data_IF_663946141851
#
_entry.id   IF_663946141851
#
_cell.length_a   1.000
_cell.length_b   1.000
_cell.length_c   1.000
_cell.angle_alpha   90.00
_cell.angle_beta   90.00
_cell.angle_gamma   90.00
#
_symmetry.space_group_name_H-M   'P 1'
#
loop_
_entity.id
_entity.type
_entity.pdbx_description
1 polymer ?
#
# COMPACT_ATOMS: atom_id res chain seq x y z
N UNK A 1 10.00 9.12 -31.68
CA UNK A 1 10.39 10.41 -30.87
C UNK A 1 8.88 11.07 -30.14
N UNK A 2 8.77 10.91 -28.59
CA UNK A 2 8.32 11.66 -27.76
C UNK A 2 8.76 13.39 -27.73
N UNK A 3 8.07 13.92 -28.45
CA UNK A 3 8.58 15.42 -27.65
C UNK A 3 8.39 15.41 -25.99
N UNK A 4 9.58 15.96 -25.77
CA UNK A 4 9.87 16.35 -24.52
C UNK A 4 8.81 17.24 -24.12
N UNK A 5 7.87 17.10 -23.43
CA UNK A 5 6.67 17.60 -22.59
C UNK A 5 7.23 18.22 -21.24
N UNK A 6 8.33 17.92 -20.74
CA UNK A 6 8.58 18.51 -19.31
C UNK A 6 7.50 17.46 -18.09
N UNK A 7 7.22 16.60 -18.83
CA UNK A 7 5.68 15.63 -18.09
C UNK A 7 6.38 14.81 -17.13
N UNK A 8 6.23 14.31 -16.33
CA UNK A 8 7.28 12.94 -15.43
C UNK A 8 6.43 11.66 -15.79
N UNK A 9 7.19 10.81 -16.34
CA UNK A 9 7.06 9.50 -17.09
C UNK A 9 6.39 8.14 -16.20
N UNK A 10 6.35 8.72 -15.22
CA UNK A 10 5.77 8.15 -14.07
C UNK A 10 4.10 8.26 -13.42
N UNK A 11 4.25 9.56 -14.00
CA UNK A 11 2.17 10.31 -14.51
C UNK A 11 1.81 9.82 -15.26
N UNK A 12 2.64 9.84 -16.54
CA UNK A 12 1.95 9.64 -18.21
C UNK A 12 1.80 8.15 -18.18
N UNK A 13 2.54 7.08 -17.46
CA UNK A 13 2.49 5.83 -17.60
C UNK A 13 1.01 5.43 -16.91
N UNK A 14 0.63 5.63 -16.28
CA UNK A 14 -0.75 5.29 -15.70
C UNK A 14 -2.09 6.12 -16.36
N UNK A 15 -2.70 5.02 -16.63
CA UNK A 15 -4.16 5.32 -17.55
C UNK A 15 -5.41 6.07 -16.68
N UNK A 16 -5.82 7.55 -17.42
CA UNK A 16 -6.59 8.24 -16.89
C UNK A 16 -8.00 7.29 -17.82
N UNK A 17 -9.61 7.70 -17.04
CA UNK A 17 -10.63 7.05 -17.32
C UNK A 17 -10.92 7.34 -19.05
N UNK A 18 -10.57 8.02 -19.62
CA UNK A 18 -10.88 8.02 -21.03
C UNK A 18 -9.48 7.28 -21.73
N UNK A 19 -8.74 6.84 -21.38
CA UNK A 19 -7.56 5.69 -21.82
C UNK A 19 -7.72 4.33 -21.58
N UNK A 20 -8.47 3.82 -20.48
CA UNK A 20 -8.87 2.62 -20.53
C UNK A 20 -9.33 1.72 -21.34
N UNK A 21 -9.27 0.96 -21.55
CA UNK A 21 -9.67 0.43 -22.73
C UNK A 21 -10.98 -0.74 -22.18
N UNK A 22 -12.02 -0.35 -23.01
CA UNK A 22 -13.19 -1.06 -22.92
C UNK A 22 -13.36 -1.80 -24.01
N UNK A 23 -12.67 -2.92 -24.20
CA UNK A 23 -12.76 -4.39 -24.95
C UNK A 23 -13.09 -5.01 -23.92
N UNK A 24 -13.83 -5.84 -23.78
CA UNK A 24 -14.96 -6.65 -23.71
C UNK A 24 -14.07 -7.68 -22.94
N UNK A 25 -13.22 -8.44 -23.71
CA UNK A 25 -12.32 -9.45 -23.61
C UNK A 25 -10.98 -8.77 -22.49
N UNK A 26 -10.16 -7.58 -22.66
CA UNK A 26 -9.44 -6.92 -21.73
C UNK A 26 -10.27 -6.69 -19.89
N UNK A 27 -11.61 -6.03 -19.96
CA UNK A 27 -12.12 -6.08 -18.85
C UNK A 27 -12.10 -7.43 -18.54
N UNK A 28 -12.95 -8.17 -18.90
CA UNK A 28 -12.91 -9.95 -18.68
C UNK A 28 -11.52 -10.50 -17.85
N UNK A 29 -10.38 -10.43 -18.45
CA UNK A 29 -9.37 -11.04 -18.30
C UNK A 29 -8.52 -10.18 -17.25
N UNK A 30 -8.56 -9.06 -17.05
CA UNK A 30 -8.59 -8.29 -15.84
C UNK A 30 -9.58 -8.65 -14.27
N UNK A 31 -10.69 -8.81 -14.79
CA UNK A 31 -11.38 -9.20 -13.71
C UNK A 31 -11.37 -10.44 -13.36
N UNK A 32 -10.55 -11.60 -14.19
CA UNK A 32 -10.28 -13.10 -13.70
C UNK A 32 -9.15 -12.96 -13.28
N UNK A 33 -7.63 -11.92 -13.55
CA UNK A 33 -6.77 -11.48 -12.89
C UNK A 33 -7.17 -11.10 -11.51
N UNK A 34 -8.11 -10.39 -10.76
CA UNK A 34 -8.60 -9.69 -9.95
C UNK A 34 -9.02 -11.05 -9.08
N UNK A 35 -10.06 -11.75 -9.47
CA UNK A 35 -10.84 -12.65 -8.73
C UNK A 35 -9.48 -13.69 -8.29
N UNK A 36 -8.29 -14.02 -9.12
CA UNK A 36 -6.57 -14.89 -8.77
C UNK A 36 -6.21 -14.17 -7.35
N UNK A 37 -6.35 -13.03 -7.74
CA UNK A 37 -5.62 -11.53 -6.60
C UNK A 37 -6.28 -11.76 -5.34
N UNK A 38 -7.98 -12.26 -5.42
CA UNK A 38 -8.36 -12.09 -4.14
C UNK A 38 -8.52 -13.58 -3.77
N UNK A 39 -8.15 -14.59 -4.40
CA UNK A 39 -8.23 -15.91 -3.78
C UNK A 39 -6.64 -16.27 -3.22
N UNK A 40 -6.08 -15.42 -3.92
CA UNK A 40 -4.46 -15.37 -2.81
C UNK A 40 -4.63 -14.97 -1.54
N UNK A 41 -4.76 -13.68 -1.83
CA UNK A 41 -5.11 -12.73 -0.60
C UNK A 41 -6.16 -14.16 0.55
N UNK A 42 -7.19 -14.23 0.39
CA UNK A 42 -8.28 -15.31 0.87
C UNK A 42 -6.92 -16.54 1.72
N UNK A 43 -6.12 -16.89 0.95
CA UNK A 43 -5.18 -17.86 1.23
C UNK A 43 -4.72 -17.54 2.38
N UNK A 44 -3.81 -16.36 2.72
CA UNK A 44 -3.34 -15.60 3.87
C UNK A 44 -4.36 -15.67 5.10
N UNK A 45 -5.63 -16.47 5.03
CA UNK A 45 -6.28 -16.55 6.08
C UNK A 45 -5.28 -17.63 7.03
N UNK A 46 -5.49 -18.59 5.89
CA UNK A 46 -4.86 -19.84 6.55
C UNK A 46 -3.43 -19.88 6.51
N UNK A 47 -2.69 -18.92 6.38
CA UNK A 47 -1.24 -18.75 6.93
C UNK A 47 -1.59 -17.74 8.15
N UNK A 48 -2.23 -16.97 8.39
CA UNK A 48 -2.56 -16.05 9.64
C UNK A 48 -3.26 -17.16 10.52
N UNK A 49 -3.80 -18.22 10.31
CA UNK A 49 -4.36 -19.09 11.18
C UNK A 49 -2.96 -20.13 12.48
N UNK A 50 -2.28 -20.38 10.83
CA UNK A 50 -0.79 -20.64 11.24
C UNK A 50 0.05 -19.99 12.38
N UNK A 51 0.00 -18.81 12.16
CA UNK A 51 0.93 -17.70 12.86
C UNK A 51 0.34 -17.31 13.84
N UNK A 52 -0.81 -17.27 14.39
CA UNK A 52 -1.52 -17.24 15.59
C UNK A 52 -2.15 -18.40 16.28
N UNK A 53 -1.64 -19.32 16.07
CA UNK A 53 -1.62 -20.93 16.91
C UNK A 53 -0.20 -20.70 16.96
N UNK A 54 0.85 -20.34 16.98
CA UNK A 54 2.47 -20.44 17.02
C UNK A 54 3.07 -19.22 17.57
N UNK A 55 2.40 -17.98 18.44
CA UNK A 55 2.80 -16.74 18.37
C UNK A 55 3.84 -17.24 18.89
N UNK A 56 3.17 -17.07 20.49
CA UNK A 56 4.23 -17.01 21.24
C UNK A 56 5.83 -17.94 20.96
N UNK A 57 6.20 -18.69 20.24
CA UNK A 57 7.14 -19.45 19.94
C UNK A 57 7.78 -18.70 19.00
N UNK A 58 7.44 -17.69 17.71
CA UNK A 58 8.06 -17.12 16.83
C UNK A 58 8.58 -16.00 17.17
N UNK A 59 7.37 -14.91 18.94
CA UNK A 59 7.87 -13.94 18.82
C UNK A 59 9.15 -14.09 20.28
N UNK A 60 9.34 -15.73 20.66
CA UNK A 60 10.16 -15.98 21.18
C UNK A 60 11.91 -16.24 20.42
N UNK A 61 11.58 -16.72 19.50
CA UNK A 61 12.71 -16.85 18.14
C UNK A 61 12.93 -15.55 17.80
N UNK A 62 12.23 -15.15 17.74
CA UNK A 62 12.54 -13.29 17.07
C UNK A 62 13.11 -12.50 17.27
N UNK A 63 12.62 -12.57 18.71
CA UNK A 63 12.66 -11.36 19.87
C UNK A 63 14.63 -10.74 19.92
N UNK A 64 15.04 -11.83 19.47
CA UNK A 64 16.47 -11.04 19.25
C UNK A 64 16.73 -9.93 17.98
N UNK A 65 16.03 -10.48 16.63
CA UNK A 65 16.29 -9.60 15.59
C UNK A 65 14.95 -8.07 16.16
N UNK A 66 14.27 -8.30 16.68
CA UNK A 66 13.46 -7.07 16.78
C UNK A 66 13.89 -6.39 18.45
N UNK A 67 14.69 -6.54 19.12
CA UNK A 67 15.24 -5.46 20.24
C UNK A 67 16.14 -3.92 19.90
N UNK A 68 16.66 -4.41 18.94
CA UNK A 68 16.90 -2.69 18.16
C UNK A 68 16.10 -1.82 18.40
N UNK A 69 15.29 -2.04 17.24
CA UNK A 69 14.27 -1.60 16.79
C UNK A 69 13.49 -1.64 18.35
N UNK A 70 12.70 -2.33 19.19
CA UNK A 70 12.03 -1.83 20.29
C UNK A 70 12.58 -0.46 21.24
N UNK A 71 14.15 -0.27 21.22
CA UNK A 71 14.40 0.30 22.13
C UNK A 71 14.41 2.17 21.41
N UNK A 72 14.49 1.96 19.89
CA UNK A 72 14.29 3.14 19.15
C UNK A 72 12.76 3.82 19.25
N UNK A 73 11.86 2.51 19.31
CA UNK A 73 10.20 2.83 18.96
C UNK A 73 10.14 3.50 20.69
N UNK A 74 10.54 2.66 21.84
CA UNK A 74 10.35 3.13 23.32
C UNK A 74 10.90 4.33 23.43
N UNK A 75 11.50 5.18 22.99
CA UNK A 75 12.58 6.29 22.76
C UNK A 75 11.39 7.67 22.21
N UNK A 76 10.88 7.22 20.76
CA UNK A 76 9.79 7.72 20.46
C UNK A 76 8.20 8.34 21.55
N UNK A 77 8.29 8.31 22.31
CA UNK A 77 7.26 8.04 23.71
C UNK A 77 6.89 8.93 24.08
N UNK A 78 6.93 10.34 23.76
CA UNK A 78 7.66 11.89 24.56
C UNK A 78 7.73 12.69 23.36
N UNK A 79 6.69 13.21 22.84
CA UNK A 79 7.42 14.37 21.56
C UNK A 79 5.70 15.05 22.00
N UNK A 80 6.31 16.79 22.20
CA UNK A 80 5.10 17.43 22.08
C UNK A 80 4.67 18.06 20.82
N UNK A 81 3.16 18.79 20.37
CA UNK A 81 2.10 18.62 19.75
C UNK A 81 3.61 19.32 18.19
N UNK A 82 4.13 19.95 18.76
CA UNK A 82 5.39 20.87 18.37
C UNK A 82 6.33 20.40 16.65
N UNK A 83 6.98 18.95 18.11
CA UNK A 83 8.41 18.00 17.14
C UNK A 83 7.48 16.46 16.47
N UNK A 84 6.03 16.32 17.05
CA UNK A 84 5.36 15.88 15.50
C UNK A 84 5.14 15.90 14.60
N UNK A 85 4.67 17.55 14.49
CA UNK A 85 4.56 17.71 13.09
C UNK A 85 5.87 17.86 12.25
N UNK A 86 7.00 18.40 12.90
CA UNK A 86 8.26 18.64 12.26
C UNK A 86 8.70 16.97 11.71
N UNK A 87 8.05 16.06 12.64
CA UNK A 87 8.56 14.64 12.55
C UNK A 87 7.48 14.23 11.09
N UNK A 88 6.59 14.37 11.28
CA UNK A 88 5.56 14.33 9.72
C UNK A 88 5.97 14.55 8.63
N UNK A 89 6.19 16.50 8.71
CA UNK A 89 6.97 17.18 7.43
C UNK A 89 7.42 16.52 6.99
N UNK A 90 8.70 16.30 7.94
CA UNK A 90 10.38 15.46 7.24
C UNK A 90 10.06 14.59 6.87
N UNK A 91 9.24 13.30 7.36
CA UNK A 91 9.44 12.10 6.85
C UNK A 91 8.36 12.54 5.02
N UNK A 92 7.30 13.10 4.70
CA UNK A 92 6.82 13.28 3.80
C UNK A 92 7.88 13.88 2.86
N UNK A 93 8.68 15.08 3.06
CA UNK A 93 9.54 15.34 2.22
C UNK A 93 10.87 14.56 1.93
N UNK A 94 11.55 13.52 2.78
CA UNK A 94 12.10 12.60 2.51
C UNK A 94 10.82 11.76 1.56
N UNK A 95 9.60 11.11 1.83
CA UNK A 95 9.12 10.53 1.05
C UNK A 95 9.40 11.08 -0.49
N UNK A 96 8.88 12.27 -0.87
CA UNK A 96 8.79 13.25 -1.97
C UNK A 96 10.22 12.78 -2.58
N UNK A 97 11.44 13.28 -1.77
CA UNK A 97 12.88 12.90 -2.81
C UNK A 97 13.04 11.62 -2.99
N UNK A 98 12.61 10.48 -2.33
CA UNK A 98 12.88 8.98 -2.26
C UNK A 98 11.90 8.70 -3.94
N UNK A 99 10.46 9.08 -3.73
CA UNK A 99 9.60 9.47 -5.21
C UNK A 99 10.43 9.84 -6.29
N UNK A 100 11.16 11.24 -6.03
CA UNK A 100 11.60 11.67 -7.28
C UNK A 100 12.80 10.84 -7.70
N UNK A 101 13.62 10.37 -6.67
CA UNK A 101 15.07 9.37 -7.25
C UNK A 101 14.11 8.38 -8.47
N UNK A 102 12.96 8.12 -8.04
CA UNK A 102 12.32 6.74 -9.24
C UNK A 102 12.22 7.33 -10.59
N UNK A 103 12.29 8.77 -10.72
CA UNK A 103 11.85 9.12 -12.30
C UNK A 103 13.25 8.74 -13.19
N UNK A 104 13.02 8.55 -14.24
CA UNK A 104 14.42 8.21 -15.00
C UNK A 104 15.05 9.26 -15.32
N UNK A 105 14.61 10.36 -15.76
CA UNK A 105 14.85 11.96 -15.98
C UNK A 105 15.05 12.53 -14.77
N UNK A 106 15.54 11.99 -13.23
CA UNK A 106 15.88 12.79 -11.96
C UNK A 106 16.97 13.63 -12.24
N UNK A 107 16.36 14.74 -12.00
CA UNK A 107 17.54 16.05 -11.75
C UNK A 107 16.64 16.74 -11.54
N UNK A 108 17.70 18.43 -12.04
CA UNK A 108 17.09 19.59 -11.58
C UNK A 108 16.09 19.47 -13.10
N UNK A 109 14.77 19.17 -12.85
CA UNK A 109 13.93 19.91 -14.01
C UNK A 109 12.60 19.92 -13.41
N UNK A 110 11.85 20.53 -14.03
CA UNK A 110 10.59 20.77 -14.00
C UNK A 110 9.70 19.09 -13.67
N UNK A 111 9.66 17.82 -14.19
CA UNK A 111 9.18 16.85 -14.08
C UNK A 111 9.48 16.48 -12.65
N UNK A 112 11.09 16.52 -12.42
CA UNK A 112 11.32 16.38 -10.83
C UNK A 112 10.57 16.72 -9.68
N UNK A 113 10.68 17.80 -10.10
CA UNK A 113 10.23 18.96 -9.25
C UNK A 113 8.31 18.66 -9.45
N UNK A 114 7.69 18.37 -10.17
CA UNK A 114 6.54 18.37 -10.08
C UNK A 114 5.74 16.55 -8.97
N UNK A 115 7.12 15.64 -9.60
CA UNK A 115 6.80 14.44 -8.78
C UNK A 115 7.38 14.52 -7.42
N UNK A 116 8.14 15.36 -7.29
CA UNK A 116 8.65 15.72 -5.98
C UNK A 116 7.06 16.26 -4.78
N UNK A 117 6.82 17.50 -5.24
CA UNK A 117 5.56 17.73 -4.83
C UNK A 117 4.39 17.20 -4.87
N UNK A 118 4.17 16.15 -6.11
CA UNK A 118 2.61 15.16 -6.28
C UNK A 118 3.04 14.53 -5.34
N UNK A 119 3.96 14.07 -4.88
CA UNK A 119 4.42 12.57 -3.94
C UNK A 119 4.36 13.32 -2.36
N UNK A 120 5.00 14.18 -1.84
CA UNK A 120 4.57 15.34 -0.82
C UNK A 120 2.74 15.21 -0.71
N UNK A 121 2.30 15.90 -1.42
CA UNK A 121 1.25 16.41 -1.28
C UNK A 121 0.18 15.03 -1.60
N UNK A 122 0.25 13.93 -1.99
CA UNK A 122 -0.14 12.51 -2.35
C UNK A 122 -0.27 11.84 -1.23
N UNK A 123 0.77 11.32 -0.71
CA UNK A 123 1.14 10.79 -0.09
C UNK A 123 0.90 11.28 1.19
N UNK A 124 1.20 12.51 1.77
CA UNK A 124 0.13 13.10 2.60
C UNK A 124 -1.21 13.27 2.75
N UNK A 125 -2.14 13.51 1.49
CA UNK A 125 -3.43 12.99 1.63
C UNK A 125 -3.87 11.54 2.03
N UNK A 126 -3.27 10.58 1.60
CA UNK A 126 -3.25 9.41 2.00
C UNK A 126 -3.04 8.58 2.97
N UNK A 127 -2.28 9.72 3.68
CA UNK A 127 -1.56 9.37 4.95
C UNK A 127 -2.22 10.13 6.17
N UNK A 128 -2.98 11.19 5.80
CA UNK A 128 -4.00 11.81 6.63
C UNK A 128 -5.42 11.27 6.63
N UNK A 129 -5.75 10.76 5.44
CA UNK A 129 -7.40 10.41 5.43
C UNK A 129 -7.22 8.96 5.62
N UNK A 130 -6.24 8.30 5.44
CA UNK A 130 -5.54 7.01 5.96
C UNK A 130 -6.01 6.67 7.66
N UNK A 131 -4.71 7.17 8.10
CA UNK A 131 -4.17 7.15 9.42
C UNK A 131 -5.03 8.14 10.76
N UNK A 132 -5.17 9.30 9.68
CA UNK A 132 -6.39 10.05 10.78
C UNK A 132 -7.81 10.40 10.97
N UNK A 133 -8.55 9.38 9.88
CA UNK A 133 -9.35 8.86 10.09
C UNK A 133 -9.58 7.66 11.28
N UNK A 134 -8.79 6.37 10.99
CA UNK A 134 -8.42 5.83 12.04
C UNK A 134 -8.48 5.90 13.41
N UNK A 135 -7.43 6.84 13.40
CA UNK A 135 -7.35 7.64 14.58
C UNK A 135 -8.51 8.32 14.84
N UNK A 136 -9.08 9.20 14.47
CA UNK A 136 -10.55 9.74 15.01
C UNK A 136 -11.78 8.85 14.83
N UNK A 137 -12.04 7.87 14.14
CA UNK A 137 -12.90 6.50 14.19
C UNK A 137 -11.98 6.35 15.96
N UNK A 138 -10.96 5.63 16.20
CA UNK A 138 -10.58 5.17 17.21
C UNK A 138 -11.14 5.84 18.43
N UNK A 139 -11.05 7.28 18.58
CA UNK A 139 -10.86 8.02 19.73
C UNK A 139 -12.85 8.60 19.52
N UNK A 140 -13.45 8.11 18.55
CA UNK A 140 -14.82 8.87 18.36
C UNK A 140 -15.35 7.48 19.05
N UNK A 141 -15.14 6.26 19.26
CA UNK A 141 -16.10 5.14 19.35
C UNK A 141 -15.08 3.99 20.18
N UNK A 142 -14.17 3.81 20.61
CA UNK A 142 -13.00 3.19 21.74
C UNK A 142 -13.07 4.13 22.98
N UNK A 143 -12.87 5.74 22.72
CA UNK A 143 -12.95 7.11 23.65
C UNK A 143 -11.37 6.85 24.43
N UNK A 144 -10.28 6.05 23.45
CA UNK A 144 -8.82 5.83 23.47
C UNK A 144 -8.01 6.59 22.96
N UNK A 145 -7.23 7.44 23.42
CA UNK A 145 -6.28 8.39 22.38
C UNK A 145 -5.87 7.59 21.52
N UNK A 146 -5.73 7.91 20.88
CA UNK A 146 -5.19 7.12 19.45
C UNK A 146 -4.39 8.14 18.56
N UNK A 147 -3.37 8.06 18.30
CA UNK A 147 -2.34 9.09 17.20
C UNK A 147 -1.56 8.75 16.04
N UNK A 148 -1.48 9.34 14.73
CA UNK A 148 -0.73 8.96 13.61
C UNK A 148 0.85 8.90 14.31
N UNK A 149 1.19 7.80 14.08
CA UNK A 149 2.61 7.28 14.46
C UNK A 149 3.60 7.23 13.20
N UNK A 150 4.86 7.85 12.86
CA UNK A 150 5.86 7.69 11.93
C UNK A 150 6.41 6.12 12.48
N UNK A 151 6.94 5.60 11.79
CA UNK A 151 8.16 4.56 11.61
C UNK A 151 9.16 4.67 11.01
N UNK A 152 10.51 5.27 11.20
CA UNK A 152 11.38 5.90 10.87
C UNK A 152 12.23 4.45 10.57
N UNK A 153 11.99 3.31 10.82
CA UNK A 153 12.30 1.67 10.57
C UNK A 153 11.66 1.91 9.01
N UNK A 154 10.64 1.87 8.52
CA UNK A 154 9.75 1.89 7.60
C UNK A 154 10.29 2.54 6.36
N UNK A 155 10.59 3.91 6.99
CA UNK A 155 11.42 5.10 6.03
C UNK A 155 12.94 4.49 5.45
N UNK A 156 13.75 3.87 6.44
CA UNK A 156 14.76 3.12 6.33
C UNK A 156 14.70 2.53 5.08
N UNK A 157 13.49 1.27 5.19
CA UNK A 157 13.33 0.35 4.44
C UNK A 157 12.73 0.66 2.78
N UNK A 158 12.50 1.92 3.00
CA UNK A 158 11.34 2.41 1.55
C UNK A 158 12.78 2.97 0.69
N UNK A 159 13.55 4.02 1.52
CA UNK A 159 14.91 4.49 0.97
C UNK A 159 15.91 2.86 0.10
N UNK A 160 15.79 1.92 0.98
CA UNK A 160 16.78 1.04 0.67
C UNK A 160 16.27 0.42 -0.54
N UNK A 161 15.03 0.45 -0.76
CA UNK A 161 13.79 -0.62 -1.70
C UNK A 161 14.29 0.25 -2.61
N UNK A 162 13.84 1.87 -3.11
CA UNK A 162 14.33 2.32 -3.94
C UNK A 162 15.22 2.63 -4.58
N UNK A 163 16.48 2.33 -3.41
CA UNK A 163 17.91 2.27 -3.77
C UNK A 163 18.18 0.83 -4.57
N UNK A 164 17.60 -0.53 -4.21
CA UNK A 164 17.82 -1.21 -5.19
C UNK A 164 17.22 -1.36 -6.21
N UNK A 165 16.12 -0.92 -6.66
CA UNK A 165 15.33 -0.65 -7.83
C UNK A 165 15.90 0.02 -8.94
N UNK A 166 16.53 1.65 -8.34
CA UNK A 166 17.38 2.11 -9.35
C UNK A 166 18.64 1.56 -9.52
N UNK A 167 19.47 0.70 -8.74
CA UNK A 167 20.63 0.34 -8.98
C UNK A 167 20.32 -1.23 -9.77
N UNK A 168 18.89 -1.71 -10.36
CA UNK A 168 18.29 -2.61 -11.11
C UNK A 168 17.99 -2.28 -11.92
N UNK A 169 17.77 -1.13 -12.43
CA UNK A 169 17.13 -0.58 -13.53
C UNK A 169 15.37 -0.86 -13.84
N UNK A 170 15.10 -1.31 -12.43
CA UNK A 170 13.36 -1.71 -12.32
C UNK A 170 12.36 -0.77 -12.70
N UNK A 171 12.24 -0.76 -14.36
CA UNK A 171 11.06 -0.50 -14.86
C UNK A 171 9.19 -0.91 -14.28
N UNK A 172 8.27 -0.05 -13.61
CA UNK A 172 8.44 0.88 -12.92
C UNK A 172 9.05 0.66 -11.59
N UNK A 173 10.32 1.46 -11.04
CA UNK A 173 10.73 1.53 -10.11
C UNK A 173 9.98 0.87 -8.62
N UNK A 174 9.99 0.26 -8.00
CA UNK A 174 9.39 -0.67 -6.77
C UNK A 174 9.97 0.22 -5.49
N UNK A 175 8.68 0.83 -5.08
CA UNK A 175 8.78 1.06 -3.16
C UNK A 175 7.95 0.69 -2.64
N UNK A 176 8.64 -0.17 -1.32
CA UNK A 176 7.89 -0.44 -0.21
C UNK A 176 8.06 0.19 1.15
N UNK A 177 7.31 0.62 1.63
CA UNK A 177 7.32 1.38 3.16
C UNK A 177 6.02 2.01 3.55
N UNK A 178 4.95 1.88 4.36
CA UNK A 178 4.39 2.47 5.26
C UNK A 178 4.90 3.92 5.72
N UNK A 179 4.94 5.05 4.87
CA UNK A 179 5.19 6.06 6.16
C UNK A 179 4.55 6.74 7.03
N UNK A 180 3.77 6.41 7.53
CA UNK A 180 2.76 6.03 9.02
C UNK A 180 1.27 4.90 9.42
N UNK A 181 1.40 5.40 10.20
CA UNK A 181 0.20 4.53 10.78
C UNK A 181 -0.47 4.69 12.15
N UNK A 182 -1.90 4.35 12.57
CA UNK A 182 -2.51 4.54 13.43
C UNK A 182 -2.22 3.47 14.69
N UNK A 183 -1.60 4.63 15.69
CA UNK A 183 -1.25 3.84 16.95
C UNK A 183 -2.33 4.13 18.29
N UNK A 184 -2.86 3.00 18.36
CA UNK A 184 -3.64 3.36 19.81
C UNK A 184 -2.82 2.87 21.17
N UNK A 185 -2.80 4.28 21.93
CA UNK A 185 -2.55 4.66 22.78
C UNK A 185 -2.37 3.92 24.41
N UNK A 186 -3.64 3.72 24.55
CA UNK A 186 -4.49 3.19 25.83
C UNK A 186 -4.37 1.89 25.72
N UNK A 187 -4.34 0.69 26.40
CA UNK A 187 -4.71 -0.82 26.62
C UNK A 187 -6.35 -0.91 26.59
N UNK A 188 -7.20 -1.07 25.63
CA UNK A 188 -8.60 -0.91 25.20
C UNK A 188 -8.35 -3.07 24.78
N UNK A 189 -9.01 -3.50 24.92
CA UNK A 189 -9.47 -4.60 24.08
C UNK A 189 -10.36 -4.20 23.57
N UNK A 190 -10.38 -3.69 22.32
CA UNK A 190 -11.69 -3.37 21.40
C UNK A 190 -12.57 -4.98 21.16
N UNK A 191 -14.13 -5.28 21.32
CA UNK A 191 -14.60 -6.33 20.70
C UNK A 191 -13.87 -6.49 19.30
N UNK A 192 -14.55 -7.81 18.88
CA UNK A 192 -13.75 -8.42 17.50
C UNK A 192 -14.66 -7.29 16.48
N UNK A 193 -16.04 -6.85 16.91
CA UNK A 193 -17.29 -6.46 15.99
C UNK A 193 -16.74 -5.01 16.22
N UNK A 194 -16.45 -4.36 17.03
CA UNK A 194 -15.73 -2.83 17.03
C UNK A 194 -14.69 -2.65 16.25
N UNK A 195 -13.67 -3.51 16.59
CA UNK A 195 -12.53 -3.56 15.36
C UNK A 195 -12.55 -3.43 14.05
N UNK A 196 -13.61 -4.25 13.70
CA UNK A 196 -13.96 -4.56 11.95
C UNK A 196 -14.97 -3.06 11.52
N UNK A 197 -15.42 -2.92 12.43
CA UNK A 197 -16.22 -1.46 12.06
C UNK A 197 -15.36 0.11 12.35
N UNK A 198 -14.66 -0.28 12.94
CA UNK A 198 -13.16 1.08 12.90
C UNK A 198 -12.65 0.99 11.54
N UNK A 199 -12.25 -0.16 11.20
CA UNK A 199 -11.16 -0.31 10.10
C UNK A 199 -11.91 -0.60 8.66
N UNK A 200 -13.26 -0.52 8.73
CA UNK A 200 -14.51 -1.39 7.29
C UNK A 200 -14.19 0.65 6.93
N UNK A 201 -14.10 1.23 7.96
CA UNK A 201 -14.10 3.11 7.42
C UNK A 201 -13.32 3.71 6.44
N UNK A 202 -12.29 3.59 7.13
CA UNK A 202 -10.73 3.95 6.49
C UNK A 202 -10.74 3.12 5.07
N UNK A 203 -10.52 1.89 4.98
CA UNK A 203 -11.20 1.31 3.66
C UNK A 203 -11.98 1.83 2.52
N UNK A 204 -13.08 2.01 3.34
CA UNK A 204 -14.03 2.53 2.24
C UNK A 204 -13.52 3.94 1.59
N UNK A 205 -13.34 4.65 2.33
CA UNK A 205 -13.01 6.04 2.48
C UNK A 205 -12.02 5.68 1.06
N UNK A 206 -10.48 5.10 1.80
CA UNK A 206 -9.71 5.16 0.85
C UNK A 206 -10.38 4.23 -0.74
N UNK A 207 -11.21 3.88 -0.98
CA UNK A 207 -11.51 3.20 -2.21
C UNK A 207 -12.34 4.49 -2.70
N UNK A 208 -13.00 4.91 -2.14
CA UNK A 208 -13.75 6.33 -2.54
C UNK A 208 -12.77 7.35 -2.88
N UNK A 209 -12.00 7.74 -2.19
CA UNK A 209 -10.86 8.85 -2.20
C UNK A 209 -9.98 8.30 -3.51
N UNK A 210 -9.59 6.87 -3.81
CA UNK A 210 -8.87 6.65 -4.56
C UNK A 210 -9.69 6.97 -6.41
N UNK A 211 -10.60 6.17 -6.35
CA UNK A 211 -11.83 6.33 -7.32
C UNK A 211 -12.07 8.02 -7.69
N UNK A 212 -12.29 8.74 -6.45
CA UNK A 212 -12.15 10.45 -6.82
C UNK A 212 -11.26 10.66 -7.75
N UNK A 213 -10.08 10.46 -7.07
CA UNK A 213 -8.76 10.61 -7.65
C UNK A 213 -8.45 10.43 -8.77
N UNK A 214 -8.40 9.13 -9.28
CA UNK A 214 -8.79 8.65 -10.82
C UNK A 214 -9.49 9.33 -11.72
N UNK A 215 -11.16 9.24 -11.14
CA UNK A 215 -11.92 10.06 -12.00
C UNK A 215 -11.22 11.89 -12.06
N UNK A 216 -11.07 12.40 -11.60
CA UNK A 216 -10.32 13.97 -11.11
C UNK A 216 -8.82 13.96 -12.21
N UNK A 217 -7.87 12.90 -12.51
CA UNK A 217 -6.54 12.85 -13.12
C UNK A 217 -7.48 13.08 -15.33
N UNK A 218 -8.45 12.80 -15.13
CA UNK A 218 -9.15 12.96 -16.52
C UNK A 218 -8.94 14.47 -16.80
N UNK A 219 -9.89 15.25 -16.03
CA UNK A 219 -10.06 16.94 -16.45
C UNK A 219 -8.30 17.67 -16.22
N UNK A 220 -7.84 17.09 -15.01
CA UNK A 220 -6.80 17.72 -14.35
C UNK A 220 -5.70 17.36 -15.72
N UNK A 221 -5.56 16.25 -16.22
CA UNK A 221 -4.48 15.91 -18.03
C UNK A 221 -5.12 16.54 -19.06
N UNK A 222 -6.11 17.15 -18.89
CA UNK A 222 -6.56 17.77 -20.30
C UNK A 222 -6.35 19.51 -19.77
N UNK A 223 -6.27 19.89 -18.80
CA UNK A 223 -6.06 21.13 -18.31
C UNK A 223 -4.58 21.69 -18.51
N UNK A 224 -3.92 20.37 -18.27
CA UNK A 224 -2.19 20.53 -18.19
C UNK A 224 -1.86 20.37 -19.35
N UNK A 225 -2.20 19.92 -20.45
CA UNK A 225 -2.30 19.56 -21.57
C UNK A 225 -2.03 20.85 -22.69
N UNK A 226 -3.31 21.48 -22.18
CA UNK A 226 -4.15 23.14 -22.64
C UNK A 226 -2.83 23.96 -21.66
N UNK A 227 -3.12 24.55 -20.67
CA UNK A 227 -2.64 24.95 -20.03
C UNK A 227 -1.44 25.26 -19.76
N UNK A 228 -0.35 23.86 -19.38
CA UNK A 228 1.14 23.75 -18.81
C UNK A 228 1.44 24.83 -17.75
N UNK A 229 0.45 25.28 -16.66
CA UNK A 229 0.66 25.33 -16.03
C UNK A 229 1.32 24.64 -14.84
N UNK A 230 2.37 24.89 -14.09
CA UNK A 230 3.04 24.04 -13.18
C UNK A 230 1.83 23.67 -12.09
N UNK A 231 1.07 24.61 -11.35
CA UNK A 231 0.10 24.16 -10.52
C UNK A 231 -0.94 23.31 -10.87
N UNK A 232 -1.03 23.02 -12.11
CA UNK A 232 -1.78 22.46 -12.47
C UNK A 232 -1.65 20.93 -12.78
N UNK A 233 -0.10 20.53 -13.41
CA UNK A 233 0.59 19.52 -13.26
C UNK A 233 0.57 18.79 -12.21
N UNK A 234 1.13 19.73 -11.55
CA UNK A 234 1.30 19.09 -9.64
C UNK A 234 0.12 18.48 -9.43
N UNK A 235 -1.26 19.16 -9.72
CA UNK A 235 -2.65 18.46 -9.28
C UNK A 235 -2.70 17.23 -9.81
N UNK A 236 -2.91 17.36 -11.44
CA UNK A 236 -2.52 15.99 -12.11
C UNK A 236 -2.00 14.97 -11.25
N UNK A 237 -0.54 15.24 -10.93
CA UNK A 237 0.85 14.45 -10.96
C UNK A 237 0.29 13.97 -9.01
N UNK A 238 -0.46 14.71 -8.15
CA UNK A 238 -1.03 14.35 -6.70
C UNK A 238 -2.06 13.68 -6.87
N UNK A 239 -2.83 13.92 -7.84
CA UNK A 239 -4.16 12.87 -8.18
C UNK A 239 -3.47 11.48 -8.38
N UNK A 240 -2.59 11.39 -9.31
CA UNK A 240 -2.24 10.36 -9.57
C UNK A 240 -1.50 9.72 -8.86
N UNK A 241 -0.55 9.94 -7.30
CA UNK A 241 -0.11 9.48 -6.40
C UNK A 241 -0.91 8.71 -5.73
N UNK A 242 -2.11 10.00 -5.37
CA UNK A 242 -3.19 9.55 -4.68
C UNK A 242 -3.87 8.07 -5.06
N UNK A 243 -3.99 7.99 -6.54
CA UNK A 243 -4.61 7.00 -6.58
C UNK A 243 -3.64 5.69 -6.67
N UNK A 244 -2.47 5.81 -7.17
CA UNK A 244 -1.07 4.28 -7.18
C UNK A 244 -0.91 3.84 -5.75
N UNK A 245 -0.56 4.96 -4.93
CA UNK A 245 -0.60 4.76 -3.44
C UNK A 245 -1.88 4.72 -2.47
N UNK A 246 -2.78 5.10 -2.76
CA UNK A 246 -4.25 4.53 -2.11
C UNK A 246 -4.23 2.97 -2.51
N UNK A 247 -4.65 2.49 -3.92
CA UNK A 247 -4.81 1.43 -4.51
C UNK A 247 -3.58 0.27 -4.01
N UNK A 248 -2.47 0.35 -3.89
CA UNK A 248 -1.64 0.08 -3.51
C UNK A 248 -1.86 -0.69 -1.75
N UNK A 249 -1.82 0.43 -1.10
CA UNK A 249 -2.07 0.26 0.29
C UNK A 249 -3.38 -0.30 0.58
N UNK A 250 -4.34 -0.09 0.10
CA UNK A 250 -5.78 -1.25 0.11
C UNK A 250 -5.45 -2.21 -0.23
N UNK A 251 -5.20 -3.00 -1.24
CA UNK A 251 -4.63 -4.23 -1.91
C UNK A 251 -3.73 -5.02 -0.83
N UNK A 252 -3.08 -4.03 -0.35
CA UNK A 252 -1.86 -4.31 0.76
C UNK A 252 -2.48 -4.70 2.26
N UNK A 253 -3.71 -3.83 2.31
CA UNK A 253 -4.24 -3.54 3.34
C UNK A 253 -5.10 -4.87 3.93
N UNK A 254 -5.48 -5.25 2.50
CA UNK A 254 -6.82 -5.98 2.39
C UNK A 254 -6.57 -7.49 2.84
N UNK A 255 -5.08 -7.84 3.27
CA UNK A 255 -4.31 -8.53 3.14
C UNK A 255 -4.93 -9.51 4.41
N UNK A 256 -5.98 -10.49 4.92
CA UNK A 256 -6.59 -11.12 6.28
C UNK A 256 -5.13 -11.37 6.88
N UNK A 257 -4.68 -10.79 7.75
CA UNK A 257 -3.47 -11.12 8.75
C UNK A 257 -4.78 -10.26 9.67
N UNK A 258 -3.92 -11.16 11.24
CA UNK A 258 -4.90 -10.89 12.23
C UNK A 258 -4.44 -8.93 12.83
N UNK A 259 -3.00 -8.36 12.37
CA UNK A 259 -2.99 -7.52 13.02
C UNK A 259 -3.46 -6.28 11.63
N UNK A 260 -3.84 -6.99 10.28
CA UNK A 260 -4.24 -5.67 9.37
C UNK A 260 -5.51 -5.10 9.15
N UNK A 261 -5.90 -4.15 8.53
CA UNK A 261 -7.55 -3.98 8.78
C UNK A 261 -8.21 -5.09 7.39
N UNK A 262 -7.91 -5.55 6.84
CA UNK A 262 -8.00 -6.55 5.86
C UNK A 262 -8.80 -7.86 7.08
N UNK A 263 -7.66 -7.88 7.84
CA UNK A 263 -8.20 -9.50 8.97
C UNK A 263 -9.62 -8.82 10.11
N UNK A 264 -9.41 -7.39 10.11
CA UNK A 264 -10.03 -6.61 11.37
C UNK A 264 -11.75 -6.84 10.20
N UNK A 265 -12.11 -6.21 9.37
CA UNK A 265 -12.84 -6.16 8.39
C UNK A 265 -13.46 -7.67 8.29
N UNK A 266 -12.74 -8.56 7.93
CA UNK A 266 -12.95 -9.88 7.54
C UNK A 266 -13.46 -10.89 9.10
N UNK A 267 -13.67 -10.93 9.96
CA UNK A 267 -13.96 -11.28 11.02
C UNK A 267 -14.97 -10.62 11.38
N UNK A 268 -15.13 -9.04 11.12
CA UNK A 268 -16.60 -8.85 11.33
C UNK A 268 -17.51 -8.90 10.26
N UNK A 269 -17.43 -8.92 9.03
CA UNK A 269 -18.25 -8.85 7.62
C UNK A 269 -17.06 -9.72 6.17
N UNK A 270 -17.77 -10.85 6.04
CA UNK A 270 -17.04 -11.82 5.02
C UNK A 270 -17.16 -10.73 3.66
N UNK A 271 -18.64 -9.99 3.91
CA UNK A 271 -19.22 -9.72 2.47
C UNK A 271 -18.39 -8.61 2.08
N UNK A 272 -18.35 -7.95 3.40
CA UNK A 272 -17.65 -6.70 2.85
C UNK A 272 -16.66 -6.75 2.49
N UNK A 273 -15.49 -7.73 3.31
CA UNK A 273 -14.20 -7.45 2.62
C UNK A 273 -14.01 -8.42 1.46
N UNK A 274 -14.56 -8.74 0.80
CA UNK A 274 -14.57 -9.62 -0.39
C UNK A 274 -15.22 -8.45 -1.28
N UNK A 275 -15.96 -8.03 -1.03
CA UNK A 275 -16.67 -6.19 -1.62
C UNK A 275 -15.19 -5.12 -1.99
N UNK A 276 -14.89 -5.16 -1.00
CA UNK A 276 -13.60 -4.34 -0.54
C UNK A 276 -12.15 -4.42 -1.22
N UNK A 277 -12.38 -6.06 -1.47
CA UNK A 277 -11.06 -7.09 -1.88
C UNK A 277 -11.20 -6.93 -3.57
N UNK A 278 -11.98 -6.94 -3.92
CA UNK A 278 -13.00 -7.14 -5.53
C UNK A 278 -12.37 -5.96 -6.23
N UNK A 279 -12.95 -5.12 -5.36
CA UNK A 279 -12.70 -3.77 -6.19
C UNK A 279 -11.71 -2.97 -6.36
N UNK A 280 -10.93 -3.02 -5.01
CA UNK A 280 -9.41 -2.91 -4.75
C UNK A 280 -8.62 -3.06 -5.97
N UNK A 281 -9.29 -4.80 -5.90
CA UNK A 281 -8.17 -5.63 -6.93
C UNK A 281 -8.18 -5.82 -8.48
N UNK A 282 -9.51 -5.72 -8.82
CA UNK A 282 -10.12 -5.01 -10.07
C UNK A 282 -8.90 -3.85 -10.27
N UNK A 283 -9.59 -2.49 -9.36
CA UNK A 283 -8.93 -1.22 -10.25
C UNK A 283 -7.34 -1.24 -10.20
N UNK A 284 -6.48 -2.13 -9.69
CA UNK A 284 -5.59 -2.32 -9.87
C UNK A 284 -4.56 -3.15 -11.15
N UNK A 285 -5.38 -4.13 -11.79
CA UNK A 285 -5.24 -4.96 -12.79
C UNK A 285 -5.19 -4.24 -13.83
N UNK A 286 -7.14 -3.48 -13.49
CA UNK A 286 -7.73 -2.81 -14.78
C UNK A 286 -6.85 -1.73 -15.25
N UNK A 287 -6.64 -0.45 -14.13
CA UNK A 287 -6.14 0.65 -14.38
C UNK A 287 -4.87 1.02 -13.92
N UNK A 288 -4.31 0.28 -13.34
CA UNK A 288 -2.58 0.47 -13.02
C UNK A 288 -2.11 -0.36 -13.68
N UNK A 289 -2.65 -1.46 -13.62
CA UNK A 289 -1.36 -2.50 -14.54
C UNK A 289 -2.25 -2.77 -16.01
N UNK A 290 -3.03 -2.00 -16.15
CA UNK A 290 -3.58 -2.16 -17.41
C UNK A 290 -3.22 -1.64 -19.01
N UNK A 291 -2.22 -0.15 -18.57
CA UNK A 291 -1.46 0.24 -19.63
C UNK A 291 -0.07 -0.18 -19.83
N UNK A 292 0.55 -1.33 -19.09
CA UNK A 292 1.29 -1.90 -19.59
C UNK A 292 1.38 -2.98 -20.31
N UNK A 293 0.94 -3.16 -20.89
CA UNK A 293 -0.39 -4.57 -21.76
C UNK A 293 1.35 -4.47 -23.58
N UNK A 294 1.61 -3.09 -23.49
CA UNK A 294 2.88 -3.10 -24.30
C UNK A 294 4.10 -3.52 -23.79
N UNK A 295 4.28 -3.48 -22.51
CA UNK A 295 5.38 -3.89 -22.11
C UNK A 295 5.58 -5.59 -22.07
N UNK A 296 4.30 -6.00 -21.64
CA UNK A 296 3.55 -7.34 -21.38
C UNK A 296 3.74 -8.08 -22.62
N UNK A 297 4.01 -7.55 -23.66
CA UNK A 297 3.88 -8.36 -25.39
C UNK A 297 5.17 -8.90 -25.72
N UNK A 298 6.36 -8.79 -24.35
CA UNK A 298 7.53 -9.63 -24.59
C UNK A 298 7.77 -10.42 -23.66
N UNK A 299 6.28 -10.51 -22.91
CA UNK A 299 6.08 -11.47 -21.86
C UNK A 299 5.19 -12.16 -21.81
N UNK A 300 4.36 -12.44 -22.74
CA UNK A 300 3.34 -13.49 -23.26
C UNK A 300 3.57 -14.46 -23.28
N UNK A 301 4.41 -15.08 -22.68
CA UNK A 301 4.95 -16.67 -22.91
C UNK A 301 5.77 -16.88 -21.41
N UNK A 302 5.93 -16.00 -20.86
CA UNK A 302 7.12 -15.87 -19.41
C UNK A 302 6.19 -15.99 -18.44
N UNK A 303 5.34 -14.38 -18.40
CA UNK A 303 5.06 -13.57 -17.32
C UNK A 303 3.45 -14.36 -16.43
N UNK A 304 2.75 -15.46 -17.49
CA UNK A 304 1.60 -15.92 -16.86
C UNK A 304 2.50 -16.61 -15.74
N UNK A 305 3.47 -17.38 -16.49
CA UNK A 305 4.30 -18.46 -15.65
C UNK A 305 5.16 -17.87 -14.30
N UNK A 306 5.51 -16.54 -14.60
CA UNK A 306 6.58 -15.90 -13.67
C UNK A 306 5.76 -15.87 -12.39
N UNK A 307 4.23 -14.62 -12.50
CA UNK A 307 3.25 -14.67 -11.77
C UNK A 307 2.43 -16.01 -10.75
N UNK A 308 2.40 -16.91 -11.82
CA UNK A 308 1.75 -17.92 -10.98
C UNK A 308 2.76 -18.38 -10.64
N UNK A 309 3.98 -18.50 -10.94
CA UNK A 309 5.20 -19.34 -10.57
C UNK A 309 5.84 -18.73 -8.70
N UNK A 310 5.09 -17.04 -8.56
CA UNK A 310 5.47 -16.05 -7.54
C UNK A 310 3.93 -16.74 -6.71
N UNK A 311 3.09 -16.64 -7.48
CA UNK A 311 1.37 -16.98 -6.19
C UNK A 311 2.01 -19.21 -6.04
N UNK A 312 1.84 -19.67 -6.88
CA UNK A 312 2.46 -20.56 -6.48
C UNK A 312 3.90 -20.68 -5.38
N UNK A 313 4.54 -20.55 -5.64
CA UNK A 313 5.73 -20.48 -4.74
C UNK A 313 5.38 -19.96 -3.42
N UNK A 314 4.76 -17.85 -3.09
CA UNK A 314 3.89 -17.87 -2.13
C UNK A 314 3.29 -19.11 -1.34
N UNK A 315 2.15 -19.78 -2.11
CA UNK A 315 1.11 -20.91 -1.60
C UNK A 315 1.99 -21.67 -1.20
N UNK A 316 3.12 -22.51 -2.01
CA UNK A 316 3.84 -23.19 -1.35
C UNK A 316 5.11 -22.81 -0.18
N UNK A 317 5.47 -22.23 -0.12
CA UNK A 317 5.73 -21.61 1.27
C UNK A 317 4.91 -21.22 2.34
N UNK A 318 3.93 -21.06 2.44
CA UNK A 318 2.61 -20.97 2.43
C UNK A 318 1.96 -22.14 3.37
N UNK A 319 1.69 -23.26 2.93
CA UNK A 319 1.97 -24.23 2.97
C UNK A 319 2.38 -25.35 3.85
N UNK A 320 3.99 -24.85 3.38
CA UNK A 320 5.23 -25.14 3.73
C UNK A 320 4.98 -25.43 5.25
N UNK A 321 5.33 -23.68 5.67
CA UNK A 321 5.25 -23.28 6.81
C UNK A 321 4.21 -24.10 7.87
N UNK A 322 2.46 -23.94 7.18
CA UNK A 322 1.66 -24.48 8.00
C UNK A 322 1.90 -26.09 8.43
N UNK A 323 2.63 -26.77 7.23
CA UNK A 323 2.76 -28.07 7.22
C UNK A 323 3.94 -28.39 8.47
N UNK A 324 5.09 -27.36 8.18
CA UNK A 324 6.27 -27.54 9.48
C UNK A 324 5.48 -27.50 10.72
N UNK A 325 4.62 -26.31 11.19
CA UNK A 325 3.84 -26.35 12.19
C UNK A 325 2.78 -27.08 13.20
N UNK A 326 2.20 -28.45 11.99
CA UNK A 326 1.49 -28.80 12.23
C UNK A 326 1.82 -30.18 12.27
N UNK A 327 2.60 -30.38 12.16
CA UNK A 327 3.64 -31.65 12.07
C UNK A 327 4.81 -32.40 13.34
N UNK A 328 5.05 -31.12 13.52
CA UNK A 328 5.91 -30.71 15.09
C UNK A 328 4.81 -30.66 16.14
N UNK A 329 5.30 -32.39 17.31
CA UNK A 329 4.38 -32.43 18.23
C UNK A 329 4.89 -31.52 18.95
N UNK A 330 4.18 -31.00 20.14
CA UNK A 330 4.58 -30.03 21.31
C UNK A 330 5.55 -31.00 21.89
N UNK A 331 6.42 -29.98 22.44
CA UNK A 331 7.41 -30.50 23.51
C UNK A 331 6.55 -31.36 24.93
N UNK A 332 7.14 -33.07 25.53
CA UNK A 332 6.49 -33.37 26.50
C UNK A 332 6.41 -32.22 27.54
N UNK A 333 5.50 -31.62 27.98
CA UNK A 333 5.42 -31.12 29.13
C UNK A 333 6.81 -31.38 30.01
N UNK A 334 7.46 -31.07 30.71
CA UNK A 334 8.09 -31.04 31.78
C UNK A 334 7.12 -31.07 33.27
N UNK A 335 6.67 -31.85 33.98
CA UNK A 335 5.99 -31.93 34.96
C UNK A 335 7.21 -31.54 36.04
#
# INVERSE_FOLDING_TARGET
PRADSGRSEIVDSIAVPGEVSRDPDVVVTNLAIAGVTVWVLFSSVFLNQALQDNRTEIERRTAWLVRPWRRLAGRARRESGVTHLAAVAAVLVITGAVYSVLEPGFGWNRATATLFAAAVLGVGIVTFVVSGLEAWRTRTVLRAPAAVRVFPACMAIAVLSVAISRALSLQPGVMYGFVASCAVLAPVDPSPRDQGRIAAVPVVVSIVLVLGAWLLAWPLRSLADSNRAWPVEVAEATTIVVFVGGIEGVVANMVPLSMMDGGKVFRWSRAMWFSCAAVAAFLAWHVLFGREREYFSGLREASSVAVLALFLSYSILTAAIWAYFRFRKPPPAQG
#
